data_IF_161913756320
#
_entry.id   IF_161913756320
#
_cell.length_a   1.000
_cell.length_b   1.000
_cell.length_c   1.000
_cell.angle_alpha   90.00
_cell.angle_beta   90.00
_cell.angle_gamma   90.00
#
_symmetry.space_group_name_H-M   'P 1'
#
loop_
_entity.id
_entity.type
_entity.pdbx_description
1 polymer ?
#
# COMPACT_ATOMS: atom_id res chain seq x y z
N UNK A 1 -5.29 -27.51 20.48
CA UNK A 1 -6.34 -28.65 19.77
C UNK A 1 -6.18 -29.84 18.56
N UNK A 2 -5.02 -29.56 18.40
CA UNK A 2 -4.47 -30.64 17.43
C UNK A 2 -4.83 -32.20 18.48
N UNK A 3 -4.60 -32.37 19.31
CA UNK A 3 -5.33 -33.63 19.82
C UNK A 3 -6.49 -34.12 19.50
N UNK A 4 -7.33 -33.43 19.86
CA UNK A 4 -8.65 -33.46 19.34
C UNK A 4 -9.01 -34.02 17.53
N UNK A 5 -8.59 -33.04 16.96
CA UNK A 5 -8.04 -33.52 15.58
C UNK A 5 -7.80 -34.77 15.43
N UNK A 6 -6.66 -35.19 15.98
CA UNK A 6 -5.94 -36.54 15.53
C UNK A 6 -6.35 -37.61 16.46
N UNK A 7 -7.40 -37.23 17.40
CA UNK A 7 -8.12 -38.17 18.32
C UNK A 7 -9.46 -38.19 16.98
N UNK A 8 -10.03 -37.59 16.46
CA UNK A 8 -11.10 -37.71 15.24
C UNK A 8 -10.74 -38.63 14.10
N UNK A 9 -9.15 -37.69 13.37
CA UNK A 9 -8.53 -38.62 12.57
C UNK A 9 -8.20 -39.96 12.83
N UNK A 10 -8.16 -40.48 14.29
CA UNK A 10 -8.01 -42.07 14.69
C UNK A 10 -8.79 -42.83 15.04
N UNK A 11 -9.81 -42.33 14.79
CA UNK A 11 -11.39 -42.86 15.56
C UNK A 11 -11.67 -43.77 13.90
N UNK A 12 -11.29 -43.21 12.89
CA UNK A 12 -11.32 -44.06 11.68
C UNK A 12 -12.87 -44.51 11.31
N UNK A 13 -13.67 -43.86 11.56
CA UNK A 13 -15.49 -44.16 11.45
C UNK A 13 -15.60 -44.65 10.28
N UNK A 14 -16.39 -45.77 10.29
CA UNK A 14 -16.13 -46.71 8.50
C UNK A 14 -18.09 -47.30 8.67
N UNK A 15 -18.33 -45.94 8.68
CA UNK A 15 -20.05 -45.93 8.46
C UNK A 15 -20.25 -44.78 7.43
N UNK A 16 -21.05 -44.54 6.51
CA UNK A 16 -21.42 -43.08 5.78
C UNK A 16 -20.19 -41.94 5.22
N UNK A 17 -19.90 -41.76 4.25
CA UNK A 17 -19.55 -40.42 3.68
C UNK A 17 -18.36 -40.38 4.38
N UNK A 18 -18.00 -41.05 4.91
CA UNK A 18 -16.53 -40.67 5.49
C UNK A 18 -15.78 -39.65 6.10
N UNK A 19 -16.82 -38.38 6.22
CA UNK A 19 -16.22 -36.90 6.52
C UNK A 19 -16.29 -36.38 8.17
N UNK A 20 -15.65 -37.21 9.04
CA UNK A 20 -16.06 -36.58 10.65
C UNK A 20 -15.23 -35.07 10.89
N UNK A 21 -16.51 -34.39 10.81
CA UNK A 21 -16.30 -32.92 10.89
C UNK A 21 -16.40 -32.89 12.55
N UNK A 22 -15.68 -32.47 13.30
CA UNK A 22 -15.94 -31.83 14.90
C UNK A 22 -16.19 -30.34 14.81
N UNK A 23 -17.45 -30.02 15.17
CA UNK A 23 -17.87 -29.13 15.14
C UNK A 23 -18.21 -28.04 16.43
N UNK A 24 -17.70 -26.71 16.58
CA UNK A 24 -17.42 -25.89 18.15
C UNK A 24 -17.33 -24.57 17.25
N UNK A 25 -17.88 -23.47 17.96
CA UNK A 25 -18.13 -21.97 17.98
C UNK A 25 -16.45 -21.56 18.37
N UNK A 26 -15.90 -21.95 19.49
CA UNK A 26 -14.94 -22.51 19.76
C UNK A 26 -13.97 -23.02 18.73
N UNK A 27 -14.33 -23.82 18.19
CA UNK A 27 -13.25 -24.46 16.98
C UNK A 27 -13.00 -23.71 15.55
N UNK A 28 -14.23 -23.17 15.21
CA UNK A 28 -14.18 -21.56 14.08
C UNK A 28 -13.15 -20.61 15.05
N UNK A 29 -13.17 -20.02 15.65
CA UNK A 29 -12.78 -18.71 16.37
C UNK A 29 -10.80 -19.13 16.14
N UNK A 30 -10.46 -20.57 16.99
CA UNK A 30 -9.20 -21.47 16.86
C UNK A 30 -8.62 -21.35 15.80
N UNK A 31 -9.43 -21.74 14.59
CA UNK A 31 -8.70 -22.27 12.91
C UNK A 31 -8.30 -20.74 12.71
N UNK A 32 -9.85 -19.91 12.83
CA UNK A 32 -8.82 -18.89 12.06
C UNK A 32 -7.57 -17.95 12.89
N UNK A 33 -7.44 -18.00 14.14
CA UNK A 33 -6.48 -17.67 14.66
C UNK A 33 -5.25 -18.17 14.27
N UNK A 34 -5.40 -19.58 13.93
CA UNK A 34 -4.14 -19.89 13.39
C UNK A 34 -4.04 -20.02 12.18
N UNK A 35 -5.10 -19.62 11.41
CA UNK A 35 -4.51 -19.40 9.65
C UNK A 35 -4.51 -17.94 9.72
N UNK A 36 -5.05 -16.54 10.59
CA UNK A 36 -4.47 -15.43 10.42
C UNK A 36 -2.77 -15.21 10.11
N UNK A 37 -1.79 -15.91 10.76
CA UNK A 37 -0.68 -15.15 10.98
C UNK A 37 -0.07 -15.75 9.39
N UNK A 38 -0.09 -16.96 8.95
CA UNK A 38 0.10 -17.11 7.73
C UNK A 38 -0.58 -16.55 6.62
N UNK A 39 -1.85 -16.61 6.74
CA UNK A 39 -2.48 -15.40 5.58
C UNK A 39 -2.58 -14.20 5.57
N UNK A 40 -1.97 -13.16 6.46
CA UNK A 40 -1.75 -11.89 7.11
C UNK A 40 -0.48 -11.58 5.94
N UNK A 41 0.62 -12.61 6.05
CA UNK A 41 1.80 -12.32 5.92
C UNK A 41 1.86 -12.82 4.15
N UNK A 42 1.04 -13.39 3.85
CA UNK A 42 0.67 -14.02 2.35
C UNK A 42 0.60 -13.27 1.51
N UNK A 43 -0.63 -12.47 2.06
CA UNK A 43 -1.65 -11.75 1.67
C UNK A 43 -1.11 -10.06 1.47
N UNK A 44 0.18 -9.66 2.29
CA UNK A 44 0.80 -8.37 2.44
C UNK A 44 1.74 -8.62 1.46
N UNK A 45 2.65 -9.59 1.26
CA UNK A 45 3.63 -9.64 0.18
C UNK A 45 3.32 -10.22 -0.94
N UNK A 46 1.66 -10.73 -1.09
CA UNK A 46 1.31 -10.39 -2.33
C UNK A 46 1.03 -9.21 -3.29
N UNK A 47 0.26 -8.20 -1.86
CA UNK A 47 -0.08 -6.86 -2.28
C UNK A 47 1.07 -6.01 -2.82
N UNK A 48 2.02 -5.98 -1.88
CA UNK A 48 3.41 -5.22 -2.39
C UNK A 48 3.94 -5.87 -3.49
N UNK A 49 4.32 -7.13 -4.10
CA UNK A 49 4.09 -7.90 -5.44
C UNK A 49 3.31 -7.19 -6.11
N UNK A 50 1.94 -7.22 -6.02
CA UNK A 50 0.86 -6.53 -7.10
C UNK A 50 1.25 -5.22 -7.44
N UNK A 51 1.58 -4.36 -6.38
CA UNK A 51 1.81 -3.07 -6.03
C UNK A 51 3.52 -2.64 -7.19
N UNK A 52 4.21 -3.51 -6.81
CA UNK A 52 5.36 -3.02 -7.65
C UNK A 52 5.13 -3.62 -8.63
N UNK A 53 4.48 -4.53 -9.20
CA UNK A 53 3.90 -4.74 -10.77
C UNK A 53 3.27 -3.63 -11.58
N UNK A 54 2.15 -3.27 -10.65
CA UNK A 54 1.57 -2.26 -11.34
C UNK A 54 2.23 -0.81 -11.49
N UNK A 55 2.95 -0.05 -10.27
CA UNK A 55 3.97 0.90 -10.62
C UNK A 55 4.97 0.61 -11.48
N UNK A 56 5.35 -0.10 -12.01
CA UNK A 56 6.56 -0.41 -13.11
C UNK A 56 5.77 -0.34 -14.04
N UNK A 57 4.69 -1.13 -14.38
CA UNK A 57 3.42 -0.92 -15.81
C UNK A 57 3.61 0.51 -15.87
N UNK A 58 3.01 1.62 -14.95
CA UNK A 58 2.40 2.81 -15.15
C UNK A 58 3.70 3.36 -15.12
N UNK A 59 4.52 3.79 -14.42
CA UNK A 59 5.96 4.43 -15.06
C UNK A 59 7.05 4.31 -15.48
N UNK A 60 7.19 2.67 -16.01
CA UNK A 60 7.56 2.42 -17.35
C UNK A 60 9.42 3.16 -17.21
N UNK A 61 9.83 3.49 -15.97
CA UNK A 61 11.33 3.68 -15.32
C UNK A 61 11.87 2.72 -14.42
N UNK A 62 12.81 2.09 -14.37
CA UNK A 62 13.02 1.42 -12.71
C UNK A 62 13.20 1.39 -11.89
N UNK A 63 14.11 3.04 -12.49
CA UNK A 63 14.91 3.61 -11.47
C UNK A 63 14.17 4.32 -10.28
N UNK A 64 13.05 4.58 -11.19
CA UNK A 64 11.91 5.39 -9.90
C UNK A 64 11.22 4.69 -9.28
N UNK A 65 10.34 3.29 -10.22
CA UNK A 65 9.92 2.17 -8.98
C UNK A 65 10.38 1.93 -8.07
N UNK A 66 11.85 1.60 -8.16
CA UNK A 66 12.66 1.04 -6.88
C UNK A 66 12.40 1.74 -5.82
N UNK A 67 13.05 3.11 -6.18
CA UNK A 67 12.72 3.98 -5.04
C UNK A 67 11.56 4.09 -4.02
N UNK A 68 9.97 4.29 -5.14
CA UNK A 68 8.86 4.15 -4.58
C UNK A 68 8.60 3.19 -3.89
N UNK A 69 9.18 1.79 -4.40
CA UNK A 69 9.06 0.42 -3.54
C UNK A 69 9.56 0.54 -2.58
N UNK A 70 10.92 1.15 -1.88
CA UNK A 70 11.55 1.74 -0.40
C UNK A 70 11.00 2.64 -0.01
N UNK A 71 10.30 3.57 -0.40
CA UNK A 71 9.62 4.57 0.36
C UNK A 71 8.31 3.98 0.91
N UNK A 72 7.54 2.77 0.12
CA UNK A 72 6.40 2.36 0.82
C UNK A 72 6.73 1.40 1.69
N UNK A 73 7.68 0.52 1.76
CA UNK A 73 7.98 -0.30 2.82
C UNK A 73 8.84 0.45 3.95
N UNK A 74 9.11 1.53 4.15
CA UNK A 74 9.58 1.95 5.04
C UNK A 74 8.14 2.46 5.76
N UNK A 75 7.55 3.06 4.93
CA UNK A 75 6.17 3.55 5.54
C UNK A 75 5.26 2.59 6.11
N UNK A 76 5.63 1.53 5.60
CA UNK A 76 4.77 0.18 6.01
C UNK A 76 5.63 -0.07 7.23
N UNK A 77 6.90 -0.22 7.54
CA UNK A 77 7.59 -0.50 9.05
C UNK A 77 7.03 0.32 10.16
N UNK A 78 7.18 1.37 9.59
CA UNK A 78 6.29 2.56 10.16
C UNK A 78 4.88 2.66 11.16
N UNK A 79 4.20 2.82 9.80
CA UNK A 79 2.64 1.98 10.58
C UNK A 79 2.98 0.95 11.45
N UNK A 80 3.35 -0.27 10.83
CA UNK A 80 3.19 -1.35 11.74
C UNK A 80 3.99 -1.10 13.18
N UNK A 81 4.95 -0.83 13.22
CA UNK A 81 5.63 0.17 14.39
C UNK A 81 4.74 0.54 15.50
N UNK A 82 3.83 1.88 14.88
CA UNK A 82 3.37 2.87 15.50
C UNK A 82 1.88 1.38 16.08
N UNK A 83 1.84 0.99 15.48
CA UNK A 83 0.36 0.15 15.41
C UNK A 83 0.34 -0.95 16.80
N UNK A 84 2.00 -1.17 16.74
CA UNK A 84 2.26 -2.14 18.12
C UNK A 84 2.16 -1.22 19.65
N UNK A 85 2.63 0.30 19.46
CA UNK A 85 2.72 1.18 20.73
C UNK A 85 1.46 1.47 20.90
N UNK A 86 0.23 1.86 20.04
CA UNK A 86 -0.86 1.59 20.19
C UNK A 86 -1.97 0.87 20.62
N UNK A 87 -1.35 -0.81 20.93
CA UNK A 87 -1.73 -1.63 21.50
C UNK A 87 -2.63 -2.24 20.13
N UNK A 88 -2.34 -2.20 18.70
CA UNK A 88 -3.58 -2.99 18.04
C UNK A 88 -2.59 -4.15 18.01
N UNK A 89 -3.54 -4.72 17.69
CA UNK A 89 -3.44 -6.55 17.33
C UNK A 89 -3.26 -6.65 15.84
N UNK A 90 -2.63 -7.69 15.38
CA UNK A 90 -2.49 -7.72 14.05
C UNK A 90 -3.72 -8.76 13.95
N UNK A 91 -4.94 -7.99 13.11
CA UNK A 91 -5.81 -9.08 12.82
C UNK A 91 -6.23 -9.15 11.66
N UNK A 92 -7.30 -10.08 10.78
CA UNK A 92 -7.69 -10.08 9.54
C UNK A 92 -8.22 -8.48 9.54
N UNK A 93 -9.28 -7.54 10.20
CA UNK A 93 -9.22 -6.14 9.87
C UNK A 93 -8.13 -5.70 9.81
N UNK A 94 -7.51 -5.61 10.79
CA UNK A 94 -6.11 -4.56 10.47
C UNK A 94 -5.48 -5.33 9.11
N UNK A 95 -5.54 -6.36 9.03
CA UNK A 95 -4.57 -6.68 7.86
C UNK A 95 -5.09 -5.76 6.23
N UNK A 96 -6.44 -6.11 6.08
CA UNK A 96 -6.94 -5.02 5.09
C UNK A 96 -7.21 -3.99 5.31
N UNK A 97 -6.77 -3.29 6.56
CA UNK A 97 -6.52 -1.67 6.49
C UNK A 97 -5.24 -1.45 6.27
N UNK A 98 -4.18 -2.60 6.32
CA UNK A 98 -2.62 -2.05 5.82
C UNK A 98 -2.82 -2.52 4.70
N UNK A 99 -3.60 -3.25 3.53
CA UNK A 99 -3.45 -3.08 2.24
C UNK A 99 -3.92 -2.05 1.95
N UNK A 100 -5.29 -1.24 2.16
CA UNK A 100 -5.89 -0.47 2.08
C UNK A 100 -4.68 0.84 2.00
N UNK A 101 -4.09 1.14 2.99
CA UNK A 101 -2.94 1.82 3.73
C UNK A 101 -2.07 2.24 2.65
N UNK A 102 -1.36 0.45 2.12
CA UNK A 102 -0.39 0.02 1.09
C UNK A 102 -0.97 0.95 -0.06
N UNK A 103 -2.34 0.85 -0.66
CA UNK A 103 -2.46 1.74 -1.81
C UNK A 103 -2.14 3.30 -1.44
N UNK A 104 -2.71 3.85 -0.54
CA UNK A 104 -2.90 5.50 -0.28
C UNK A 104 -1.33 6.06 -0.43
N UNK A 105 -0.58 5.11 -0.15
CA UNK A 105 0.88 5.68 0.06
C UNK A 105 1.74 5.59 -1.35
N UNK A 106 1.16 4.62 -2.23
CA UNK A 106 1.61 4.12 -3.34
C UNK A 106 0.55 5.49 -4.43
N UNK A 107 -0.09 5.81 -4.03
CA UNK A 107 -1.05 7.08 -4.82
C UNK A 107 0.21 8.18 -5.25
N UNK A 108 0.05 8.53 -3.33
CA UNK A 108 1.24 10.27 -3.21
C UNK A 108 2.61 9.80 -3.73
N UNK A 109 2.83 8.93 -3.80
CA UNK A 109 4.38 8.39 -4.36
C UNK A 109 4.28 8.31 -5.30
N UNK A 110 3.78 7.74 -6.13
CA UNK A 110 3.88 7.49 -7.87
C UNK A 110 3.55 8.95 -8.53
N UNK A 111 2.04 10.08 -8.01
CA UNK A 111 2.20 11.40 -8.44
C UNK A 111 3.19 11.64 -8.75
N UNK A 112 4.32 12.23 -7.38
CA UNK A 112 5.13 12.82 -7.13
C UNK A 112 6.09 12.43 -8.11
N UNK A 113 6.50 11.13 -8.01
CA UNK A 113 7.37 10.39 -9.00
C UNK A 113 7.62 10.26 -10.36
N UNK A 114 5.69 10.26 -11.56
CA UNK A 114 5.70 10.36 -12.40
C UNK A 114 5.51 11.90 -12.60
N UNK A 115 5.14 13.16 -11.94
CA UNK A 115 5.80 14.05 -12.69
C UNK A 115 7.30 14.82 -12.24
N UNK A 116 7.72 14.08 -11.25
CA UNK A 116 9.22 14.30 -11.31
C UNK A 116 9.74 13.95 -12.82
N UNK A 117 9.32 13.02 -13.08
CA UNK A 117 10.08 12.67 -14.64
C UNK A 117 9.45 12.91 -15.80
N UNK A 118 8.37 13.82 -15.77
CA UNK A 118 7.59 14.64 -16.04
C UNK A 118 8.41 15.89 -16.78
N UNK A 119 8.95 16.29 -15.19
CA UNK A 119 9.54 18.07 -16.03
C UNK A 119 11.23 17.67 -16.12
N UNK A 120 11.36 18.29 -17.28
CA UNK A 120 12.46 18.09 -18.08
C UNK A 120 13.61 19.06 -17.94
N UNK A 121 13.32 20.07 -17.72
CA UNK A 121 13.89 21.55 -17.19
C UNK A 121 14.84 21.39 -16.16
N UNK A 122 16.25 22.08 -15.89
CA UNK A 122 16.47 22.10 -14.67
C UNK A 122 17.94 20.96 -14.39
N UNK A 123 18.16 21.23 -13.41
CA UNK A 123 19.24 20.04 -12.86
C UNK A 123 18.18 19.30 -11.86
N UNK A 124 18.86 18.05 -11.30
CA UNK A 124 17.98 17.25 -10.14
C UNK A 124 17.21 17.91 -9.48
N UNK A 125 18.03 18.58 -8.52
CA UNK A 125 17.47 19.12 -7.76
C UNK A 125 16.08 20.41 -8.43
N UNK A 126 16.65 21.39 -8.86
CA UNK A 126 15.02 22.04 -9.87
C UNK A 126 14.27 21.72 -10.04
N UNK A 127 14.30 20.23 -10.67
CA UNK A 127 12.54 19.33 -10.84
C UNK A 127 12.85 18.78 -9.50
N UNK A 128 13.39 18.46 -8.56
CA UNK A 128 12.64 17.55 -7.69
C UNK A 128 12.13 19.44 -6.91
N UNK A 129 12.24 20.40 -6.83
CA UNK A 129 11.36 21.74 -6.11
C UNK A 129 10.47 21.94 -7.27
N UNK A 130 10.70 21.81 -8.52
CA UNK A 130 9.05 21.91 -9.30
C UNK A 130 8.54 20.74 -9.10
N UNK A 131 8.90 19.41 -8.89
CA UNK A 131 8.05 18.40 -8.74
C UNK A 131 7.34 18.70 -7.71
N UNK A 132 7.62 19.25 -6.35
CA UNK A 132 6.99 19.52 -5.00
C UNK A 132 6.01 20.92 -5.02
N UNK A 133 6.59 21.90 -5.89
CA UNK A 133 5.74 23.15 -6.45
C UNK A 133 4.57 22.72 -7.10
N UNK A 134 4.68 21.88 -7.58
CA UNK A 134 3.48 21.59 -8.58
C UNK A 134 2.20 20.99 -8.17
N UNK A 135 3.30 19.37 -7.80
CA UNK A 135 2.22 18.40 -7.57
C UNK A 135 1.97 18.19 -5.53
N UNK A 136 2.69 19.03 -4.79
CA UNK A 136 2.44 18.36 -3.96
C UNK A 136 1.34 19.15 -2.83
N UNK A 137 1.26 20.49 -3.50
CA UNK A 137 -0.41 20.38 -3.00
C UNK A 137 -1.42 19.76 -3.58
N UNK A 138 -1.85 19.37 -4.59
CA UNK A 138 -2.62 18.19 -5.30
C UNK A 138 -2.64 17.30 -4.31
N UNK A 139 -1.26 16.45 -3.94
CA UNK A 139 -1.14 15.42 -2.99
C UNK A 139 -1.78 15.78 -1.07
N UNK A 140 -1.33 16.68 -1.00
CA UNK A 140 -1.31 17.09 0.50
C UNK A 140 -2.94 17.27 0.42
N UNK A 141 -3.99 18.17 -0.61
CA UNK A 141 -4.92 18.00 -0.08
C UNK A 141 -6.14 16.67 -0.41
N UNK A 142 -5.60 16.41 -1.17
CA UNK A 142 -6.10 14.50 -1.27
C UNK A 142 -5.89 13.75 0.03
N UNK A 143 -4.65 13.77 0.26
CA UNK A 143 -4.58 13.20 1.64
C UNK A 143 -5.41 13.98 2.69
N UNK A 144 -5.68 15.12 2.88
CA UNK A 144 -6.25 15.95 4.03
C UNK A 144 -8.23 15.63 3.38
N UNK A 145 -8.32 15.44 2.14
CA UNK A 145 -9.70 14.73 2.30
C UNK A 145 -10.03 13.43 2.81
N UNK A 146 -9.31 12.76 2.42
CA UNK A 146 -9.17 11.04 3.12
C UNK A 146 -9.20 11.24 4.65
N UNK A 147 -8.12 12.51 5.21
CA UNK A 147 -8.42 12.61 6.79
C UNK A 147 -9.57 12.61 7.29
N UNK A 148 -10.38 13.77 6.65
CA UNK A 148 -11.70 14.43 6.67
C UNK A 148 -12.23 13.27 6.44
N UNK A 149 -12.81 12.21 5.45
CA UNK A 149 -13.63 11.05 5.56
C UNK A 149 -12.95 10.05 6.70
N UNK A 150 -12.08 9.96 6.75
CA UNK A 150 -11.64 8.79 7.69
C UNK A 150 -12.09 9.51 9.19
N UNK A 151 -11.83 10.71 9.55
CA UNK A 151 -12.33 11.32 10.90
C UNK A 151 -13.72 11.08 11.01
N UNK A 152 -14.73 10.85 10.60
CA UNK A 152 -15.97 10.24 10.65
C UNK A 152 -15.61 9.09 11.45
N UNK A 153 -15.24 8.14 10.68
CA UNK A 153 -15.00 6.64 11.46
C UNK A 153 -14.79 7.05 13.26
N UNK A 154 -14.00 8.20 13.33
CA UNK A 154 -13.77 7.73 15.37
C UNK A 154 -14.36 8.28 15.78
N UNK A 155 -15.94 8.28 15.28
CA UNK A 155 -17.42 8.62 15.93
C UNK A 155 -17.76 7.02 16.82
N UNK A 156 -17.28 5.82 15.46
CA UNK A 156 -17.60 4.55 15.40
C UNK A 156 -17.13 3.98 17.35
N UNK A 157 -18.11 3.39 17.98
CA UNK A 157 -17.50 2.48 18.99
C UNK A 157 -16.94 0.84 18.70
N UNK A 158 -17.47 0.33 17.13
CA UNK A 158 -17.00 -0.65 16.78
C UNK A 158 -15.80 -0.65 16.58
N UNK A 159 -15.35 -1.92 16.63
CA UNK A 159 -13.94 -2.14 17.09
C UNK A 159 -12.97 -2.18 15.51
N UNK A 160 -13.65 -2.18 14.52
CA UNK A 160 -13.40 -2.75 13.12
C UNK A 160 -13.21 -1.01 12.71
N UNK A 161 -14.28 -0.18 12.80
CA UNK A 161 -14.20 1.52 12.57
C UNK A 161 -12.96 2.14 13.24
N UNK A 162 -12.55 1.95 14.84
CA UNK A 162 -11.58 2.46 15.06
C UNK A 162 -10.05 1.87 15.41
N UNK A 163 -10.02 0.55 14.52
CA UNK A 163 -8.89 0.14 14.04
C UNK A 163 -8.18 0.70 12.82
N UNK A 164 -9.45 0.70 11.86
CA UNK A 164 -9.22 1.40 10.89
C UNK A 164 -9.04 2.67 10.77
N UNK A 165 -9.57 3.93 11.49
CA UNK A 165 -9.25 5.26 11.88
C UNK A 165 -7.69 5.41 12.21
N UNK A 166 -6.86 4.38 13.22
CA UNK A 166 -6.30 4.83 13.49
C UNK A 166 -5.04 4.68 12.37
N UNK A 167 -4.78 2.95 11.82
CA UNK A 167 -3.99 2.99 11.22
C UNK A 167 -4.31 3.76 9.51
N UNK A 168 -5.11 4.19 9.60
CA UNK A 168 -5.08 5.49 8.06
C UNK A 168 -4.80 7.00 8.41
N UNK A 169 -5.39 7.02 9.99
CA UNK A 169 -4.52 8.24 10.05
C UNK A 169 -3.12 7.80 10.51
N UNK A 170 -2.23 6.83 11.14
CA UNK A 170 -1.03 7.02 10.62
C UNK A 170 -0.35 6.94 9.55
N UNK A 171 -0.81 6.37 8.37
CA UNK A 171 -0.57 6.06 6.60
C UNK A 171 -0.89 7.68 6.54
N UNK A 172 -1.56 8.71 6.44
CA UNK A 172 -1.31 9.94 6.08
C UNK A 172 -0.62 10.78 6.26
N UNK A 173 -0.16 10.51 7.85
CA UNK A 173 0.56 11.36 8.46
C UNK A 173 2.31 10.75 7.75
N UNK A 174 2.66 9.52 7.96
CA UNK A 174 3.89 8.44 7.56
C UNK A 174 3.98 8.66 5.69
N UNK A 175 2.39 8.59 5.14
CA UNK A 175 2.90 8.53 3.82
C UNK A 175 3.15 9.56 3.02
N UNK A 176 2.43 11.03 4.08
CA UNK A 176 2.28 12.23 2.90
C UNK A 176 3.75 12.07 3.62
N UNK A 177 4.52 12.51 4.13
CA UNK A 177 5.72 12.55 4.89
C UNK A 177 6.89 12.11 3.98
N UNK A 178 6.89 10.54 3.64
CA UNK A 178 7.63 10.14 3.10
C UNK A 178 7.08 10.30 1.27
N UNK A 179 6.10 10.30 1.08
CA UNK A 179 5.84 10.52 0.03
C UNK A 179 6.21 11.89 -0.94
N UNK A 180 5.87 12.77 0.26
CA UNK A 180 6.31 14.39 -0.71
C UNK A 180 6.90 15.13 -0.22
N UNK A 181 8.03 14.73 1.14
CA UNK A 181 9.54 15.15 0.90
C UNK A 181 10.58 14.25 1.16
N UNK A 182 10.15 12.66 1.75
CA UNK A 182 11.45 12.00 1.21
C UNK A 182 11.95 11.37 0.15
N UNK A 183 10.47 11.25 -0.80
CA UNK A 183 10.95 10.64 -2.10
C UNK A 183 11.40 12.04 -3.28
N UNK A 184 10.90 13.15 -2.92
CA UNK A 184 11.80 14.26 -3.67
C UNK A 184 13.18 14.35 -3.21
N UNK A 185 13.60 13.84 -2.29
CA UNK A 185 14.69 14.49 -1.90
C UNK A 185 15.72 13.25 -2.40
N UNK A 186 14.94 11.89 -2.39
CA UNK A 186 16.34 10.60 -3.11
C UNK A 186 16.48 11.14 -4.83
N UNK A 187 15.09 11.55 -5.08
CA UNK A 187 14.82 11.68 -6.46
C UNK A 187 15.99 13.03 -6.96
N UNK A 188 16.05 13.88 -6.20
CA UNK A 188 17.10 15.08 -6.25
C UNK A 188 18.03 14.63 -6.53
N UNK A 189 18.95 13.45 -5.45
CA UNK A 189 20.12 13.11 -5.34
C UNK A 189 20.67 11.76 -6.52
N UNK A 190 19.60 10.90 -6.41
CA UNK A 190 19.87 9.79 -7.85
C UNK A 190 18.84 9.62 -8.23
N UNK A 191 17.84 10.71 -8.70
CA UNK A 191 17.19 10.67 -10.00
C UNK A 191 17.41 10.14 -11.19
N UNK A 192 16.62 9.48 -11.99
CA UNK A 192 17.09 9.43 -13.34
C UNK A 192 16.70 10.88 -14.32
N UNK A 193 16.79 10.60 -15.21
CA UNK A 193 16.66 11.62 -16.53
C UNK A 193 14.94 11.74 -17.05
N UNK A 194 14.73 12.73 -17.21
CA UNK A 194 13.08 12.60 -17.68
C UNK A 194 13.18 12.15 -18.84
N UNK A 195 12.00 11.85 -19.40
CA UNK A 195 11.39 10.82 -20.59
C UNK A 195 11.97 11.31 -21.99
N UNK A 196 11.92 10.29 -22.81
CA UNK A 196 12.43 10.61 -24.15
C UNK A 196 11.73 11.13 -25.04
N UNK A 197 11.87 12.48 -25.70
CA UNK A 197 10.43 12.68 -26.39
C UNK A 197 9.94 11.64 -27.42
N UNK A 198 8.83 11.69 -27.55
CA UNK A 198 8.07 11.12 -28.63
C UNK A 198 8.48 12.16 -30.01
N UNK A 199 9.27 12.09 -30.87
CA UNK A 199 9.42 12.60 -32.02
C UNK A 199 8.13 12.97 -32.49
N UNK A 200 7.38 14.45 -32.07
CA UNK A 200 6.16 14.56 -32.96
C UNK A 200 6.32 13.68 -34.55
N UNK A 201 5.63 12.97 -35.19
CA UNK A 201 5.85 12.93 -36.52
C UNK A 201 5.99 14.16 -37.16
N UNK A 202 6.46 14.60 -38.00
CA UNK A 202 6.35 15.52 -39.11
C UNK A 202 4.92 15.25 -39.77
N UNK A 203 3.80 16.49 -39.29
CA UNK A 203 2.98 16.47 -40.23
C UNK A 203 3.39 17.07 -41.29
N UNK A 204 3.13 16.74 -42.99
CA UNK A 204 3.65 16.40 -43.81
C UNK A 204 2.42 17.36 -44.08
N UNK A 205 2.74 18.30 -44.31
CA UNK A 205 1.43 19.40 -45.33
C UNK A 205 1.02 18.40 -46.72
N UNK A 206 -0.02 18.35 -46.20
CA UNK A 206 -0.37 17.33 -47.85
C UNK A 206 -1.11 19.28 -48.12
N UNK A 207 -0.42 19.74 -48.98
CA UNK A 207 -0.76 20.51 -49.82
C UNK A 207 -2.15 19.88 -50.62
N UNK A 208 -3.19 20.71 -50.02
CA UNK A 208 -4.23 20.80 -51.36
C UNK A 208 -4.41 22.10 -51.05
N UNK A 209 -3.54 22.37 -52.63
CA UNK A 209 -3.77 23.48 -53.12
C UNK A 209 -5.08 23.37 -54.04
#
# INVERSE_FOLDING_TARGET
>A
MHKVRTVAEKANFTTGDREAIVWSKFFATWITDELIDIEVMRNLQLALLCVMLCTIVLIADWQTCFWIFICVLITMVDVMGYMQRWGLTIDLVSCIGLELAIGLCVDYATHVGHTFLTIREGTRRDRAVRTVSSIGSAVLYGGLSTFIGVSMMSLSTAYTFQSFFKIFFLVIIFGLFHGVVLLPVILSLVGPKPYKLHQAVPQSDTGLS
#
